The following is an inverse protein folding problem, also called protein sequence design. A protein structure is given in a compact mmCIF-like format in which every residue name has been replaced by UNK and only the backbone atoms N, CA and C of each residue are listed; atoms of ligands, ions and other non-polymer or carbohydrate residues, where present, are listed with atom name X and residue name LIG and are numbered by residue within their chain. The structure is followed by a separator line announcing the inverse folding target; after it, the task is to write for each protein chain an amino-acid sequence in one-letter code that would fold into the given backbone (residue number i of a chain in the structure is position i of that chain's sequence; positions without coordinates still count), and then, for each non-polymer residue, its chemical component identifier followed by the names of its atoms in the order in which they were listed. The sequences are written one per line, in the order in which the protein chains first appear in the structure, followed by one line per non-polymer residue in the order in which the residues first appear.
data_IF_895845827728
#
_entry.id   IF_895845827728
#
_cell.length_a   1.000
_cell.length_b   1.000
_cell.length_c   1.000
_cell.angle_alpha   90.00
_cell.angle_beta   90.00
_cell.angle_gamma   90.00
#
_symmetry.space_group_name_H-M   'P 1'
#
loop_
_entity.id
_entity.type
_entity.pdbx_description
1 polymer ?
#
# COMPACT_ATOMS: atom_id res chain seq x y z
N UNK A 1 17.59 -23.13 -32.73
CA UNK A 1 17.85 -21.78 -32.06
C UNK A 1 16.77 -20.89 -31.73
N UNK A 2 15.68 -20.65 -32.63
CA UNK A 2 14.65 -20.07 -32.23
C UNK A 2 13.81 -20.88 -31.05
N UNK A 3 13.66 -22.36 -31.39
CA UNK A 3 13.16 -23.05 -30.28
C UNK A 3 13.30 -23.25 -29.07
N UNK A 4 15.08 -22.92 -28.72
CA UNK A 4 15.46 -22.55 -27.50
C UNK A 4 14.80 -21.29 -26.94
N UNK A 5 14.97 -19.92 -27.39
CA UNK A 5 14.51 -18.31 -27.52
C UNK A 5 13.02 -18.75 -27.27
N UNK A 6 12.23 -19.55 -27.80
CA UNK A 6 11.07 -19.57 -27.38
C UNK A 6 10.71 -20.42 -26.14
N UNK A 7 11.38 -21.34 -26.16
CA UNK A 7 10.78 -21.78 -24.71
C UNK A 7 11.75 -21.05 -23.40
N UNK A 8 12.86 -20.56 -23.37
CA UNK A 8 12.92 -19.61 -22.53
C UNK A 8 12.13 -18.64 -22.31
N UNK A 9 11.78 -17.56 -23.31
CA UNK A 9 10.79 -16.77 -23.18
C UNK A 9 9.39 -17.40 -22.48
N UNK A 10 9.12 -18.65 -23.12
CA UNK A 10 7.86 -19.69 -22.05
C UNK A 10 8.04 -19.67 -20.57
N UNK A 11 9.25 -20.01 -20.46
CA UNK A 11 9.70 -20.17 -18.83
C UNK A 11 9.73 -18.63 -17.76
N UNK A 12 10.82 -18.02 -19.20
CA UNK A 12 10.44 -16.38 -18.36
C UNK A 12 9.15 -15.96 -17.85
N UNK A 13 8.19 -15.84 -19.06
CA UNK A 13 6.85 -15.70 -18.64
C UNK A 13 6.21 -16.39 -17.38
N UNK A 14 5.88 -17.57 -17.40
CA UNK A 14 6.33 -18.73 -16.19
C UNK A 14 6.48 -18.06 -15.02
N UNK A 15 7.52 -17.59 -14.66
CA UNK A 15 8.57 -17.34 -13.78
C UNK A 15 7.91 -15.61 -13.16
N UNK A 16 7.71 -14.77 -14.38
CA UNK A 16 7.48 -13.68 -13.92
C UNK A 16 5.55 -13.71 -13.48
N UNK A 17 5.24 -14.35 -13.94
CA UNK A 17 3.66 -14.31 -13.49
C UNK A 17 3.95 -14.51 -12.08
N UNK A 18 4.30 -15.78 -12.03
CA UNK A 18 4.40 -16.31 -10.60
C UNK A 18 5.02 -15.24 -9.51
N UNK A 19 5.89 -14.86 -10.11
CA UNK A 19 6.24 -13.31 -8.98
C UNK A 19 5.07 -12.53 -8.56
N UNK A 20 4.55 -12.09 -9.87
CA UNK A 20 3.38 -10.92 -10.08
C UNK A 20 2.57 -11.69 -8.52
N UNK A 21 1.76 -13.44 -8.93
CA UNK A 21 0.72 -13.21 -8.32
C UNK A 21 1.22 -13.49 -6.60
N UNK A 22 2.72 -13.64 -6.33
CA UNK A 22 3.01 -13.62 -5.19
C UNK A 22 3.06 -12.13 -4.03
N UNK A 23 3.14 -10.97 -5.44
CA UNK A 23 3.22 -9.53 -5.05
C UNK A 23 1.93 -9.25 -4.92
N UNK A 24 0.74 -9.78 -5.22
CA UNK A 24 -0.82 -9.06 -4.88
C UNK A 24 -0.77 -10.22 -4.10
N UNK A 25 -0.52 -11.32 -3.74
CA UNK A 25 -0.77 -11.91 -2.39
C UNK A 25 -0.23 -11.07 -1.08
N UNK A 26 0.93 -10.58 -1.03
CA UNK A 26 1.95 -10.03 -0.38
C UNK A 26 0.94 -8.49 -0.12
N UNK A 27 0.26 -7.60 -1.09
CA UNK A 27 -0.54 -6.46 -0.81
C UNK A 27 -1.59 -6.45 -0.25
N UNK A 28 -2.37 -7.86 -0.23
CA UNK A 28 -3.33 -8.44 0.10
C UNK A 28 -3.44 -8.09 1.69
N UNK A 29 -2.34 -9.24 1.86
CA UNK A 29 -1.60 -8.96 3.26
C UNK A 29 -1.86 -8.20 3.76
N UNK A 30 -0.47 -7.61 3.40
CA UNK A 30 -0.43 -5.83 3.69
C UNK A 30 -1.70 -4.83 3.99
N UNK A 31 -3.25 -5.15 3.15
CA UNK A 31 -3.68 -4.15 2.87
C UNK A 31 -4.09 -4.82 4.61
N UNK A 32 -5.11 -5.89 4.38
CA UNK A 32 -5.84 -6.31 5.82
C UNK A 32 -5.01 -6.26 7.12
N UNK A 33 -3.61 -6.08 7.15
CA UNK A 33 -2.84 -5.37 8.54
C UNK A 33 -2.94 -3.84 8.30
N UNK A 34 -2.92 -3.27 7.47
CA UNK A 34 -3.08 -2.04 7.69
C UNK A 34 -4.54 -1.28 8.14
N UNK A 35 -5.93 -2.22 8.00
CA UNK A 35 -6.86 -2.04 8.17
C UNK A 35 -6.84 -1.97 9.70
N UNK A 36 -6.28 -3.19 10.11
CA UNK A 36 -6.38 -3.16 11.73
C UNK A 36 -5.50 -2.17 12.01
N UNK A 37 -4.50 -1.94 11.72
CA UNK A 37 -3.89 -0.76 12.28
C UNK A 37 -4.48 0.24 12.22
N UNK A 38 -5.29 1.16 11.23
CA UNK A 38 -6.01 1.91 10.88
C UNK A 38 -7.00 1.98 12.06
N UNK A 39 -7.83 0.93 12.04
CA UNK A 39 -8.77 0.69 13.46
C UNK A 39 -8.58 0.95 14.86
N UNK A 40 -7.16 0.22 14.92
CA UNK A 40 -6.46 0.56 16.23
C UNK A 40 -6.04 2.28 16.32
N UNK A 41 -5.59 2.63 15.11
CA UNK A 41 -5.38 4.16 15.07
C UNK A 41 -6.26 5.12 15.48
N UNK A 42 -7.64 4.86 14.47
CA UNK A 42 -9.22 5.50 14.74
C UNK A 42 -9.52 5.75 16.77
N UNK A 43 -9.72 4.10 16.86
CA UNK A 43 -9.92 3.99 18.30
C UNK A 43 -9.05 5.22 19.44
N UNK A 44 -7.42 4.79 19.07
CA UNK A 44 -6.73 5.85 20.03
C UNK A 44 -7.02 7.00 19.52
N UNK A 45 -7.79 7.96 18.33
CA UNK A 45 -7.81 9.55 18.09
C UNK A 45 -9.13 9.46 18.73
N UNK A 46 -10.26 8.51 19.25
CA UNK A 46 -11.47 8.43 19.60
C UNK A 46 -11.16 8.11 21.55
N UNK A 47 -10.21 7.24 21.82
CA UNK A 47 -10.00 7.20 23.21
C UNK A 47 -8.78 6.46 23.50
N UNK A 48 -7.83 6.79 23.86
CA UNK A 48 -6.63 6.47 23.97
C UNK A 48 -6.15 5.80 24.99
N UNK A 49 -7.55 5.71 26.30
CA UNK A 49 -7.60 5.38 27.07
C UNK A 49 -8.01 3.92 27.70
N UNK A 50 -8.74 3.42 26.41
CA UNK A 50 -9.32 2.25 25.55
C UNK A 50 -7.70 1.17 25.53
N UNK A 51 -7.43 2.35 24.20
CA UNK A 51 -5.95 1.58 23.66
C UNK A 51 -5.25 1.27 24.75
N UNK A 52 -4.71 2.00 25.06
CA UNK A 52 -3.54 1.67 26.65
C UNK A 52 -3.78 0.96 27.75
N UNK A 53 -5.20 0.51 28.05
CA UNK A 53 -5.41 -0.32 29.14
C UNK A 53 -5.82 -1.81 28.21
N UNK A 54 -6.21 -1.85 26.47
CA UNK A 54 -6.32 -2.56 26.32
C UNK A 54 -5.04 -3.60 25.71
N UNK A 55 -3.51 -2.75 25.33
CA UNK A 55 -2.31 -3.41 25.06
C UNK A 55 -2.21 -3.71 26.77
N UNK A 56 -2.03 -3.25 27.72
CA UNK A 56 -1.63 -3.38 28.88
C UNK A 56 -2.23 -4.72 29.71
N UNK A 57 -3.51 -4.90 29.04
CA UNK A 57 -3.99 -5.98 29.47
C UNK A 57 -3.42 -7.27 28.92
N UNK A 58 -3.07 -7.07 27.73
CA UNK A 58 -2.70 -8.29 26.71
C UNK A 58 -1.44 -8.40 27.13
N UNK A 59 -0.18 -7.48 27.68
CA UNK A 59 1.06 -7.73 28.30
C UNK A 59 1.26 -8.54 29.30
N UNK A 60 0.14 -8.09 30.58
CA UNK A 60 0.48 -8.33 32.11
C UNK A 60 -0.05 -9.90 31.56
N UNK A 61 -0.89 -10.37 30.60
CA UNK A 61 -1.44 -11.49 30.38
C UNK A 61 -0.12 -12.54 29.84
N UNK A 62 0.57 -12.17 28.87
CA UNK A 62 1.02 -12.95 27.82
C UNK A 62 2.66 -12.65 28.43
N UNK A 63 2.39 -11.76 29.27
CA UNK A 63 4.73 -11.78 29.81
C UNK A 63 4.80 -11.48 31.38
N UNK A 64 3.65 -11.24 32.17
CA UNK A 64 3.50 -10.51 33.22
C UNK A 64 4.21 -9.59 33.74
N UNK A 65 4.62 -8.75 32.98
CA UNK A 65 5.16 -7.62 32.82
C UNK A 65 4.08 -5.74 32.71
N UNK A 66 4.10 -5.20 33.83
CA UNK A 66 3.19 -3.96 33.88
C UNK A 66 4.27 -3.25 33.09
N UNK A 67 3.51 -2.71 31.86
CA UNK A 67 4.23 -0.96 31.35
C UNK A 67 3.49 -0.10 32.05
N UNK A 68 4.08 0.84 32.55
CA UNK A 68 3.66 1.81 33.45
C UNK A 68 2.78 2.60 32.51
N UNK A 69 1.70 3.61 32.50
CA UNK A 69 0.99 3.67 31.16
C UNK A 69 1.15 4.85 30.66
N UNK A 70 2.14 4.84 29.74
CA UNK A 70 2.80 5.94 29.08
C UNK A 70 1.72 5.68 27.60
N UNK A 71 0.68 6.34 27.34
CA UNK A 71 -0.20 6.54 26.39
C UNK A 71 0.99 7.15 25.32
N UNK A 72 1.97 7.63 25.07
CA UNK A 72 2.29 8.45 24.23
C UNK A 72 3.54 7.40 23.76
N UNK A 73 4.01 6.44 24.54
CA UNK A 73 5.03 5.16 23.72
C UNK A 73 4.26 3.99 23.20
N UNK A 74 2.67 4.12 23.96
CA UNK A 74 1.73 3.41 22.92
C UNK A 74 1.75 3.92 21.50
N UNK A 75 1.30 5.34 21.50
CA UNK A 75 0.97 5.90 20.57
C UNK A 75 2.12 6.22 19.42
N UNK A 76 3.38 6.17 19.65
CA UNK A 76 4.80 6.06 18.96
C UNK A 76 4.80 4.69 18.70
N UNK A 77 4.76 3.43 19.21
CA UNK A 77 4.90 2.22 18.48
C UNK A 77 3.97 2.39 17.65
N UNK A 78 2.30 2.37 17.96
CA UNK A 78 1.50 2.31 16.51
C UNK A 78 1.68 3.33 15.80
N UNK A 79 2.48 4.89 16.09
CA UNK A 79 2.86 5.40 14.44
C UNK A 79 4.03 4.90 13.70
N UNK A 80 4.51 4.02 14.19
CA UNK A 80 5.90 3.13 13.55
C UNK A 80 5.13 2.06 12.87
N UNK A 81 4.57 1.29 13.46
CA UNK A 81 3.52 0.50 12.65
C UNK A 81 3.33 1.27 11.91
N UNK A 82 2.32 1.54 11.85
CA UNK A 82 1.30 2.45 10.33
C UNK A 82 2.39 2.82 9.61
N UNK A 83 3.50 3.31 9.77
CA UNK A 83 4.59 3.87 8.95
C UNK A 83 5.38 2.45 8.03
N UNK A 84 5.80 1.52 8.91
CA UNK A 84 6.41 0.73 7.85
C UNK A 84 5.53 -0.32 7.19
N UNK A 85 4.24 -0.31 7.89
CA UNK A 85 3.01 -1.44 7.05
C UNK A 85 2.78 -0.46 5.77
N UNK A 86 2.30 1.00 6.00
CA UNK A 86 2.02 1.86 4.93
C UNK A 86 3.20 1.79 3.95
N UNK A 87 4.53 2.35 4.44
CA UNK A 87 5.53 2.15 3.00
C UNK A 87 5.55 1.18 2.67
N UNK A 88 5.45 -0.12 3.38
CA UNK A 88 5.95 -1.35 2.47
C UNK A 88 4.25 -1.89 1.34
N UNK A 89 3.21 -1.15 1.44
CA UNK A 89 1.56 -1.40 1.00
C UNK A 89 2.24 -0.65 -0.31
N UNK A 90 2.52 0.49 -0.39
CA UNK A 90 2.71 1.26 -1.73
C UNK A 90 4.13 0.90 -2.63
N UNK A 91 4.86 0.52 -1.80
CA UNK A 91 6.15 -1.02 -2.62
C UNK A 91 5.24 -1.51 -3.01
N UNK A 92 4.95 -2.68 -2.77
CA UNK A 92 4.25 -3.51 -3.14
C UNK A 92 3.11 -3.05 -4.17
N UNK A 93 2.59 -2.17 -3.93
CA UNK A 93 1.38 -1.91 -5.17
C UNK A 93 1.88 -1.21 -6.50
N UNK A 94 3.10 -0.74 -6.21
CA UNK A 94 3.51 0.42 -7.28
C UNK A 94 4.33 -0.97 -7.94
N UNK A 95 4.92 -2.14 -7.66
CA UNK A 95 5.78 -3.20 -8.21
C UNK A 95 4.69 -3.90 -9.17
N UNK A 96 3.49 -4.23 -8.68
CA UNK A 96 2.27 -4.99 -9.27
C UNK A 96 2.18 -3.98 -10.72
N UNK A 97 1.48 -2.98 -10.34
CA UNK A 97 1.62 -2.15 -11.37
C UNK A 97 2.76 -1.88 -12.84
N UNK A 98 4.02 -1.92 -12.33
CA UNK A 98 4.74 -2.20 -13.10
C UNK A 98 5.04 -3.64 -14.20
N UNK A 99 4.78 -4.44 -12.81
CA UNK A 99 4.99 -5.55 -13.46
C UNK A 99 3.59 -6.09 -14.72
N UNK A 100 2.52 -5.68 -14.79
CA UNK A 100 1.54 -5.67 -15.79
C UNK A 100 2.08 -5.02 -16.92
N UNK A 101 2.87 -4.09 -16.60
CA UNK A 101 3.49 -3.40 -18.16
C UNK A 101 4.43 -4.14 -18.90
N UNK A 102 5.07 -4.96 -17.86
CA UNK A 102 5.94 -6.11 -18.39
C UNK A 102 5.53 -7.55 -18.71
N UNK A 103 4.62 -7.72 -18.30
CA UNK A 103 3.50 -9.00 -18.42
C UNK A 103 2.94 -8.55 -20.18
N UNK A 104 2.28 -7.72 -19.83
CA UNK A 104 1.83 -7.25 -21.49
C UNK A 104 3.01 -7.45 -22.58
N UNK A 105 4.19 -6.36 -22.29
CA UNK A 105 5.21 -6.59 -23.11
C UNK A 105 5.84 -8.21 -23.56
N UNK A 106 5.65 -9.07 -22.44
CA UNK A 106 6.13 -10.48 -22.37
C UNK A 106 5.11 -11.30 -23.33
N UNK A 107 3.57 -11.04 -23.41
CA UNK A 107 2.94 -11.61 -23.72
C UNK A 107 2.61 -11.05 -25.28
N UNK A 108 2.96 -9.69 -25.91
CA UNK A 108 3.09 -9.41 -27.21
C UNK A 108 4.65 -10.42 -27.88
N UNK A 109 5.64 -10.39 -27.17
CA UNK A 109 6.96 -11.10 -27.65
C UNK A 109 6.54 -12.45 -28.03
N UNK A 110 5.90 -12.90 -26.63
CA UNK A 110 4.99 -14.34 -27.41
C UNK A 110 4.14 -14.81 -28.31
N UNK A 111 3.13 -13.97 -28.45
CA UNK A 111 2.44 -13.92 -29.59
C UNK A 111 2.88 -13.63 -30.83
N UNK A 112 3.52 -12.88 -31.00
CA UNK A 112 4.46 -12.88 -32.52
C UNK A 112 5.03 -13.87 -32.92
N UNK A 113 5.12 -15.20 -32.19
CA UNK A 113 5.62 -16.43 -33.03
C UNK A 113 3.85 -17.14 -33.09
N UNK A 114 2.84 -16.81 -32.76
CA UNK A 114 1.42 -17.46 -33.51
C UNK A 114 0.77 -16.46 -33.77
N UNK A 115 0.90 -15.40 -35.29
CA UNK A 115 0.67 -14.61 -35.97
C UNK A 115 -1.31 -14.58 -36.16
N UNK A 116 -1.50 -16.42 -36.56
CA UNK A 116 -2.74 -16.36 -36.23
C UNK A 116 -3.88 -16.72 -35.42
N UNK A 117 -3.06 -17.04 -33.88
CA UNK A 117 -3.63 -16.66 -32.87
C UNK A 117 -3.46 -16.11 -31.40
N UNK A 118 -3.88 -15.14 -30.76
CA UNK A 118 -3.19 -14.98 -29.36
C UNK A 118 -3.30 -16.01 -28.00
N UNK A 119 -2.68 -16.47 -27.99
CA UNK A 119 -2.06 -17.85 -27.08
C UNK A 119 -1.98 -17.11 -25.99
N UNK A 120 -1.22 -16.05 -25.65
CA UNK A 120 -0.46 -16.00 -24.40
C UNK A 120 -1.70 -14.29 -24.04
N UNK A 121 -2.40 -14.64 -23.31
CA UNK A 121 -3.32 -13.10 -23.13
C UNK A 121 -4.14 -13.24 -21.87
N UNK A 122 -2.98 -13.93 -20.84
CA UNK A 122 -3.99 -14.30 -19.46
C UNK A 122 -4.13 -12.94 -18.76
N UNK A 123 -3.03 -12.30 -18.48
CA UNK A 123 -3.23 -10.89 -17.68
C UNK A 123 -3.27 -9.60 -18.66
N UNK A 124 -3.55 -9.74 -20.15
CA UNK A 124 -2.94 -8.62 -21.03
C UNK A 124 -4.93 -9.37 -21.82
N UNK A 125 -5.05 -9.42 -22.97
CA UNK A 125 -6.07 -9.20 -24.10
C UNK A 125 -7.29 -9.72 -23.40
N UNK A 126 -7.10 -11.15 -23.03
CA UNK A 126 -8.39 -11.98 -22.33
C UNK A 126 -8.89 -10.86 -21.38
N UNK A 127 -8.50 -10.89 -20.30
CA UNK A 127 -8.07 -10.12 -19.09
C UNK A 127 -9.28 -8.63 -18.98
N UNK A 128 -8.63 -8.29 -20.13
CA UNK A 128 -8.69 -6.02 -19.97
C UNK A 128 -9.58 -6.50 -21.26
N UNK A 129 -10.38 -7.10 -21.41
CA UNK A 129 -11.26 -7.13 -23.27
C UNK A 129 -12.76 -7.16 -22.11
N UNK A 130 -13.05 -7.51 -21.12
CA UNK A 130 -14.25 -7.73 -20.27
C UNK A 130 -13.61 -7.28 -18.62
N UNK A 131 -12.90 -6.47 -18.33
CA UNK A 131 -12.79 -6.18 -17.04
C UNK A 131 -13.81 -5.78 -16.30
N UNK A 132 -14.04 -6.62 -15.43
CA UNK A 132 -15.32 -6.35 -14.27
C UNK A 132 -15.54 -5.23 -13.07
N UNK A 133 -16.03 -4.55 -13.78
CA UNK A 133 -16.84 -3.22 -13.07
C UNK A 133 -16.62 -3.25 -11.42
N UNK A 134 -16.46 -4.13 -10.80
CA UNK A 134 -15.88 -4.83 -9.37
C UNK A 134 -14.33 -3.99 -9.55
N UNK A 135 -13.97 -4.95 -10.38
CA UNK A 135 -12.17 -5.06 -10.36
C UNK A 135 -11.97 -3.33 -10.58
N UNK A 136 -12.22 -2.58 -11.13
CA UNK A 136 -12.08 -1.09 -11.39
C UNK A 136 -12.29 -0.86 -9.96
N UNK A 137 -13.28 -0.67 -9.66
CA UNK A 137 -14.12 0.07 -8.07
C UNK A 137 -12.84 -0.75 -6.84
N UNK A 138 -12.51 -2.00 -6.93
CA UNK A 138 -11.09 -2.23 -6.22
C UNK A 138 -10.32 -1.81 -6.33
N UNK A 139 -9.62 -1.85 -7.53
CA UNK A 139 -8.48 -0.58 -7.79
C UNK A 139 -8.32 0.61 -7.39
N UNK A 140 -9.96 1.53 -7.56
CA UNK A 140 -9.88 3.06 -7.13
C UNK A 140 -9.61 3.14 -4.86
N UNK A 141 -10.34 1.83 -4.26
CA UNK A 141 -10.07 1.84 -2.86
C UNK A 141 -8.60 1.57 -3.15
N UNK A 142 -8.18 1.02 -3.71
CA UNK A 142 -6.92 0.74 -3.21
C UNK A 142 -5.50 1.41 -3.48
N UNK A 143 -5.79 2.51 -4.60
CA UNK A 143 -4.95 3.40 -5.17
C UNK A 143 -5.47 4.70 -4.73
N UNK A 144 -6.72 5.15 -4.56
CA UNK A 144 -6.75 6.50 -4.25
C UNK A 144 -7.83 6.30 -3.06
N UNK A 145 -8.80 6.37 -2.56
CA UNK A 145 -9.59 5.77 -1.11
C UNK A 145 -9.14 5.71 0.07
N UNK A 146 -7.85 4.27 -0.09
CA UNK A 146 -7.15 3.99 0.96
C UNK A 146 -5.98 4.94 1.32
N UNK A 147 -5.02 5.51 0.52
CA UNK A 147 -4.20 6.42 0.80
C UNK A 147 -4.97 7.87 1.45
N UNK A 148 -5.67 8.08 0.70
CA UNK A 148 -6.67 8.92 1.44
C UNK A 148 -7.13 9.15 2.46
N UNK A 149 -7.50 7.83 3.28
CA UNK A 149 -7.72 7.97 4.32
C UNK A 149 -6.81 8.07 5.54
N UNK A 150 -5.20 7.09 5.15
CA UNK A 150 -4.33 7.53 6.02
C UNK A 150 -4.07 8.69 5.70
N UNK A 151 -4.08 9.42 4.81
CA UNK A 151 -3.58 11.33 5.18
C UNK A 151 -4.55 11.71 5.82
N UNK A 152 -5.71 11.54 6.10
CA UNK A 152 -7.09 11.82 6.52
C UNK A 152 -6.71 12.16 8.19
N UNK A 153 -6.31 10.53 8.66
CA UNK A 153 -6.20 9.89 9.60
C UNK A 153 -5.09 10.34 10.19
N UNK A 154 -4.02 10.75 9.62
CA UNK A 154 -2.81 11.41 10.01
C UNK A 154 -2.85 13.04 10.49
N UNK A 155 -3.93 13.27 9.12
CA UNK A 155 -4.13 14.94 9.75
C UNK A 155 -4.80 15.08 11.04
N UNK A 156 -5.55 14.53 11.45
CA UNK A 156 -6.75 14.64 12.68
C UNK A 156 -5.80 14.34 13.84
N UNK A 157 -4.85 13.38 13.51
CA UNK A 157 -3.69 13.47 14.60
C UNK A 157 -3.08 14.40 14.78
N UNK A 158 -2.32 14.61 13.84
CA UNK A 158 -1.61 16.61 13.79
C UNK A 158 -2.52 17.13 14.49
N UNK A 159 -3.33 17.50 14.02
CA UNK A 159 -4.48 18.74 14.99
C UNK A 159 -4.66 18.69 16.22
N UNK A 160 -4.96 17.36 16.52
CA UNK A 160 -4.95 16.92 18.33
C UNK A 160 -3.95 17.16 19.15
N UNK A 161 -3.05 16.77 18.53
CA UNK A 161 -1.32 17.46 19.34
C UNK A 161 -1.22 18.23 18.94
N UNK A 162 -1.39 19.42 18.30
CA UNK A 162 -1.51 20.64 18.60
C UNK A 162 -2.21 21.30 19.49
N UNK A 163 -3.34 20.98 19.44
CA UNK A 163 -4.50 21.21 20.61
C UNK A 163 -4.03 21.35 21.84
N UNK A 164 -3.61 20.14 22.22
CA UNK A 164 -3.31 19.17 23.36
C UNK A 164 -1.31 19.92 24.50
N UNK A 165 -0.85 20.80 23.17
CA UNK A 165 0.78 21.01 23.62
C UNK A 165 0.65 21.47 25.26
N UNK A 166 0.78 20.53 26.45
CA UNK A 166 1.44 21.00 27.46
C UNK A 166 2.96 19.98 27.79
N UNK A 167 3.91 20.64 27.19
CA UNK A 167 5.43 20.94 27.88
C UNK A 167 6.10 19.42 28.53
N UNK A 168 5.83 18.44 28.80
CA UNK A 168 6.73 16.99 29.10
C UNK A 168 7.40 16.20 28.64
N UNK A 169 6.99 15.81 27.09
CA UNK A 169 7.08 14.42 26.37
C UNK A 169 7.39 14.67 25.13
N UNK A 170 9.16 15.78 24.80
CA UNK A 170 8.90 15.59 23.70
C UNK A 170 9.75 14.99 22.84
N UNK A 171 10.33 14.15 23.32
CA UNK A 171 10.75 12.89 22.17
C UNK A 171 9.89 11.96 21.32
N UNK A 172 8.94 11.58 22.40
CA UNK A 172 8.33 10.89 21.42
C UNK A 172 7.29 11.39 20.30
N UNK A 173 6.84 13.12 20.75
CA UNK A 173 6.31 13.83 19.44
C UNK A 173 7.09 13.85 18.61
N UNK A 174 8.24 14.46 18.86
CA UNK A 174 9.41 14.85 17.53
C UNK A 174 8.92 13.38 16.75
N UNK A 175 9.16 11.95 17.44
CA UNK A 175 9.23 10.72 16.73
C UNK A 175 7.94 10.75 15.51
N UNK A 176 6.92 10.85 16.30
CA UNK A 176 5.44 10.38 16.03
C UNK A 176 5.42 11.80 14.70
N UNK A 177 5.78 12.95 14.90
CA UNK A 177 5.88 14.36 13.84
C UNK A 177 6.94 13.88 12.52
N UNK A 178 7.86 13.33 12.29
CA UNK A 178 8.14 12.83 11.36
C UNK A 178 8.11 11.63 11.02
N UNK A 179 7.34 10.49 11.41
CA UNK A 179 6.55 9.63 11.19
C UNK A 179 5.44 9.70 10.16
N UNK A 180 4.40 10.81 10.90
CA UNK A 180 3.93 11.87 10.09
C UNK A 180 3.75 12.28 8.82
N UNK A 181 5.08 12.88 9.40
CA UNK A 181 5.56 13.25 7.46
C UNK A 181 5.94 12.62 6.59
N UNK A 182 6.22 11.25 6.70
CA UNK A 182 7.00 10.40 5.90
C UNK A 182 5.95 9.69 5.35
N UNK A 183 4.86 9.80 6.34
CA UNK A 183 3.51 8.98 5.75
C UNK A 183 3.00 9.43 4.91
N UNK A 184 2.47 11.44 5.10
CA UNK A 184 2.44 11.97 4.35
C UNK A 184 2.94 11.99 2.82
N UNK A 185 4.34 12.43 2.92
CA UNK A 185 5.19 12.65 1.64
C UNK A 185 5.13 10.83 0.63
N UNK A 186 5.30 10.02 1.49
CA UNK A 186 5.33 8.88 1.14
C UNK A 186 3.27 8.39 0.05
N UNK A 187 2.47 8.69 0.97
CA UNK A 187 1.09 8.60 0.25
C UNK A 187 0.96 9.89 -1.14
N UNK A 188 1.46 10.79 -0.92
CA UNK A 188 1.37 11.82 -2.24
C UNK A 188 2.72 11.15 -3.15
N UNK A 189 3.46 11.05 -2.78
CA UNK A 189 4.25 10.28 -3.92
C UNK A 189 3.63 8.88 -4.56
N UNK A 190 3.02 7.98 -3.58
CA UNK A 190 2.78 6.86 -3.81
C UNK A 190 1.96 6.82 -5.33
N UNK A 191 0.42 8.07 -4.79
CA UNK A 191 -0.67 8.39 -5.52
C UNK A 191 -0.41 9.25 -7.27
N UNK A 192 1.06 10.26 -6.92
CA UNK A 192 1.36 10.66 -8.04
C UNK A 192 2.08 9.87 -8.87
N UNK A 193 2.69 8.73 -8.91
CA UNK A 193 3.22 7.54 -9.51
C UNK A 193 2.54 7.23 -9.90
N UNK A 194 1.51 6.46 -9.41
CA UNK A 194 0.65 5.92 -10.42
C UNK A 194 -0.25 6.16 -10.72
N UNK A 195 -0.56 7.13 -10.70
CA UNK A 195 -1.58 7.73 -11.35
C UNK A 195 -0.54 8.73 -12.43
N UNK A 196 0.43 8.86 -13.01
CA UNK A 196 1.53 9.76 -13.55
C UNK A 196 0.75 9.95 -14.90
N UNK A 197 1.06 8.71 -15.75
CA UNK A 197 0.22 8.36 -16.81
C UNK A 197 -1.44 8.66 -16.77
N UNK A 198 -2.18 8.74 -16.49
CA UNK A 198 -3.22 9.62 -16.23
C UNK A 198 -2.98 11.30 -16.26
N UNK A 199 -2.11 11.54 -15.48
CA UNK A 199 -1.83 12.96 -15.10
C UNK A 199 -1.53 13.67 -16.39
N UNK A 200 -0.57 12.94 -16.92
CA UNK A 200 -0.03 13.30 -18.18
C UNK A 200 -0.41 13.60 -19.58
N UNK A 201 -1.35 12.34 -19.32
CA UNK A 201 -2.52 12.84 -20.69
C UNK A 201 -3.81 14.16 -20.55
N UNK A 202 -3.89 14.37 -19.15
CA UNK A 202 -4.41 14.82 -18.79
C UNK A 202 -3.66 16.83 -18.75
N UNK A 203 -2.25 17.14 -18.50
CA UNK A 203 -1.32 18.37 -18.83
C UNK A 203 -1.38 18.31 -20.50
N UNK A 204 -1.37 17.26 -21.21
CA UNK A 204 -1.13 17.23 -22.32
C UNK A 204 -2.25 18.09 -23.50
N UNK A 205 -3.33 17.70 -22.70
CA UNK A 205 -4.83 18.18 -23.59
C UNK A 205 -4.84 19.53 -23.12
N UNK A 206 -4.04 20.33 -21.57
CA UNK A 206 -4.74 21.43 -21.43
C UNK A 206 -3.99 22.42 -21.95
N UNK A 207 -2.33 21.70 -22.34
CA UNK A 207 -1.40 22.67 -22.95
C UNK A 207 -1.35 22.51 -24.64
N UNK A 208 -2.62 22.30 -25.32
CA UNK A 208 -2.51 22.18 -26.84
C UNK A 208 -4.05 23.09 -26.77
#
# INVERSE_FOLDING_TARGET
MEEQKFNNLCSHYKDTFDIHRASIKQRDMLFYGLLVILAVFTLQLSSTEIVVGAVNDYLNKATGIKIDNSADFISTLLCLLLLGFTTKYYQVALKIERQYEYLHMLEKNLNSYYPETKVFTREGGSYLSKYPRFLSWVWFLYTIFFPILIIFSVIIRVISVIGEMQSIEMVNQIIDSFCYLVITISSILYTFQLHKKSIQNIINWTFR
#
